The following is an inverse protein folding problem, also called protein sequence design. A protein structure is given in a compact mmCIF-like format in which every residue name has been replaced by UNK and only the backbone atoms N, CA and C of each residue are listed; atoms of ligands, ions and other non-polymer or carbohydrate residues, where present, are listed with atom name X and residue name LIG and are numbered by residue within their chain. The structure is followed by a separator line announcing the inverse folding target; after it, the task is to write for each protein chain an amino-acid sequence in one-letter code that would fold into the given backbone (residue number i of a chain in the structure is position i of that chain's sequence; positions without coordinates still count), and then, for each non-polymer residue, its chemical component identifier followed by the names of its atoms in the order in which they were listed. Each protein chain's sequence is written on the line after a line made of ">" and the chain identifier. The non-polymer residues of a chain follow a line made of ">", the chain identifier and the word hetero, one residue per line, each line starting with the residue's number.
data_IF_743082099234
#
_entry.id   IF_743082099234
#
_cell.length_a   1.000
_cell.length_b   1.000
_cell.length_c   1.000
_cell.angle_alpha   90.00
_cell.angle_beta   90.00
_cell.angle_gamma   90.00
#
_symmetry.space_group_name_H-M   'P 1'
#
loop_
_entity.id
_entity.type
_entity.pdbx_description
1 polymer ?
#
# COMPACT_ATOMS: atom_id res chain seq x y z
N UNK A 1 -36.53 -25.51 -4.50
CA UNK A 1 -34.82 -25.77 -3.82
C UNK A 1 -33.79 -25.70 -4.73
N UNK A 2 -33.84 -24.90 -6.21
CA UNK A 2 -32.92 -24.53 -6.82
C UNK A 2 -32.28 -23.20 -6.93
N UNK A 3 -33.30 -22.12 -6.51
CA UNK A 3 -32.92 -20.75 -6.42
C UNK A 3 -32.22 -20.64 -4.77
N UNK A 4 -32.31 -20.80 -4.16
CA UNK A 4 -31.77 -21.20 -2.49
C UNK A 4 -30.06 -21.29 -2.35
N UNK A 5 -29.52 -21.90 -3.21
CA UNK A 5 -28.45 -22.56 -3.92
C UNK A 5 -27.79 -21.09 -4.44
N UNK A 6 -28.66 -20.98 -5.49
CA UNK A 6 -28.00 -19.65 -6.36
C UNK A 6 -27.91 -18.48 -5.72
N UNK A 7 -28.76 -17.91 -4.53
CA UNK A 7 -28.62 -16.90 -3.24
C UNK A 7 -27.56 -17.29 -2.33
N UNK A 8 -27.14 -18.38 -2.00
CA UNK A 8 -25.83 -18.79 -1.41
C UNK A 8 -24.57 -18.45 -1.74
N UNK A 9 -24.51 -18.94 -3.34
CA UNK A 9 -23.60 -19.35 -4.25
C UNK A 9 -23.48 -17.04 -4.49
N UNK A 10 -24.18 -16.50 -4.98
CA UNK A 10 -24.04 -15.31 -5.36
C UNK A 10 -23.35 -14.35 -4.15
N UNK A 11 -23.93 -15.05 -2.21
CA UNK A 11 -23.75 -13.99 -1.58
C UNK A 11 -22.29 -14.26 -1.22
N UNK A 12 -21.43 -15.75 -1.52
CA UNK A 12 -20.57 -16.12 -1.03
C UNK A 12 -19.77 -15.13 -2.18
N UNK A 13 -19.63 -14.65 -3.33
CA UNK A 13 -19.14 -14.31 -4.93
C UNK A 13 -18.57 -12.70 -4.46
N UNK A 14 -19.33 -12.43 -3.24
CA UNK A 14 -19.10 -10.69 -2.74
C UNK A 14 -18.09 -10.58 -1.96
N UNK A 15 -17.68 -11.85 -0.64
CA UNK A 15 -17.13 -11.30 -0.07
C UNK A 15 -15.68 -11.18 -0.28
N UNK A 16 -15.28 -11.46 -1.39
CA UNK A 16 -13.32 -11.11 -1.92
C UNK A 16 -13.39 -9.77 -2.31
N UNK A 17 -14.70 -8.91 -2.56
CA UNK A 17 -14.73 -7.46 -2.82
C UNK A 17 -13.98 -6.65 -1.65
N UNK A 18 -14.47 -6.86 -0.54
CA UNK A 18 -14.43 -6.46 0.77
C UNK A 18 -12.96 -6.59 1.26
N UNK A 19 -12.16 -7.87 0.64
CA UNK A 19 -10.68 -7.82 1.17
C UNK A 19 -9.84 -6.90 0.14
N UNK A 20 -10.28 -5.93 -0.41
CA UNK A 20 -9.65 -5.23 -1.42
C UNK A 20 -8.49 -4.01 -0.49
N UNK A 21 -8.02 -4.16 -0.30
CA UNK A 21 -7.02 -3.31 0.65
C UNK A 21 -6.62 -2.12 -0.34
N UNK A 22 -7.24 -1.12 -0.88
CA UNK A 22 -6.69 -0.05 -0.99
C UNK A 22 -6.37 0.53 -0.40
N UNK A 23 -4.76 0.95 -0.20
CA UNK A 23 -3.84 2.17 0.67
C UNK A 23 -4.01 3.05 -0.49
N UNK A 24 -4.39 4.50 0.21
CA UNK A 24 -4.53 5.47 -0.56
C UNK A 24 -3.04 6.22 -0.21
N UNK A 25 -2.81 6.71 -1.44
CA UNK A 25 -1.10 7.15 -1.61
C UNK A 25 -1.31 8.32 -0.50
N UNK A 26 -0.57 8.91 0.34
CA UNK A 26 -0.45 9.73 0.74
C UNK A 26 0.60 10.98 0.71
N UNK A 27 0.60 12.12 0.53
CA UNK A 27 1.81 12.68 0.00
C UNK A 27 2.94 13.10 1.05
N UNK A 28 4.03 13.28 0.63
CA UNK A 28 5.41 13.03 1.38
C UNK A 28 4.92 14.02 2.68
N UNK A 29 4.14 15.28 2.86
CA UNK A 29 4.09 15.61 3.74
C UNK A 29 3.39 15.52 5.07
N UNK A 30 2.19 14.51 4.52
CA UNK A 30 1.23 14.32 5.37
C UNK A 30 1.65 12.80 5.53
N UNK A 31 2.74 11.91 5.20
CA UNK A 31 3.04 10.88 6.16
C UNK A 31 4.54 11.23 6.61
N UNK A 32 5.08 12.28 6.75
CA UNK A 32 6.49 12.56 7.33
C UNK A 32 6.44 13.44 8.59
N UNK A 33 4.88 14.13 8.30
CA UNK A 33 4.64 15.00 9.28
C UNK A 33 5.08 16.66 9.11
N UNK A 34 5.82 17.06 8.06
CA UNK A 34 6.34 18.00 7.91
C UNK A 34 6.61 18.43 5.82
N UNK A 35 6.98 19.44 5.53
CA UNK A 35 7.04 20.07 4.38
C UNK A 35 8.51 19.17 3.77
N UNK A 36 8.34 18.83 2.85
CA UNK A 36 10.14 18.41 2.06
C UNK A 36 11.01 19.56 2.06
N UNK A 37 12.32 19.86 2.13
CA UNK A 37 12.94 20.48 2.89
C UNK A 37 13.16 21.61 3.71
N UNK A 38 12.10 21.04 4.79
CA UNK A 38 12.27 21.80 6.25
C UNK A 38 13.16 21.46 7.10
N UNK A 39 13.68 20.15 7.09
CA UNK A 39 14.27 19.36 7.90
C UNK A 39 14.95 18.07 7.22
N UNK A 40 15.88 17.43 7.85
CA UNK A 40 16.83 16.05 7.33
C UNK A 40 15.87 14.76 7.65
N UNK A 41 15.54 14.15 6.77
CA UNK A 41 14.73 13.53 6.78
C UNK A 41 15.60 12.05 7.51
N UNK A 42 15.74 11.19 8.21
CA UNK A 42 16.41 9.83 8.95
C UNK A 42 15.70 9.21 7.40
N UNK A 43 16.94 8.26 7.46
CA UNK A 43 16.70 7.17 6.22
C UNK A 43 15.37 6.07 6.20
N UNK A 44 15.76 5.94 7.28
CA UNK A 44 14.14 4.63 7.92
C UNK A 44 13.18 5.50 7.74
N UNK A 45 12.88 6.76 8.07
CA UNK A 45 11.89 7.47 7.44
C UNK A 45 11.64 7.46 5.76
N UNK A 46 12.49 7.39 5.15
CA UNK A 46 12.87 7.81 3.75
C UNK A 46 11.84 6.35 3.01
N UNK A 47 12.11 5.40 3.60
CA UNK A 47 11.95 3.98 3.36
C UNK A 47 10.74 3.80 3.56
N UNK A 48 10.81 3.85 5.09
CA UNK A 48 9.09 3.32 5.28
C UNK A 48 8.27 4.48 4.24
N UNK A 49 8.34 5.36 3.94
CA UNK A 49 7.35 6.20 2.76
C UNK A 49 7.95 5.51 1.49
N UNK A 50 8.66 5.36 0.72
CA UNK A 50 8.68 4.59 -0.34
C UNK A 50 8.62 3.28 -0.26
N UNK A 51 8.39 2.44 0.59
CA UNK A 51 7.33 1.18 1.08
C UNK A 51 6.04 1.20 1.12
N UNK A 52 5.25 2.56 1.44
CA UNK A 52 3.82 2.85 1.64
C UNK A 52 3.65 3.55 0.09
N UNK A 53 4.45 4.48 -0.57
CA UNK A 53 3.79 4.92 -1.99
C UNK A 53 4.09 3.45 -3.13
N UNK A 54 5.11 2.32 -2.84
CA UNK A 54 4.92 1.13 -3.74
C UNK A 54 3.56 0.68 -3.54
N UNK A 55 3.14 0.36 -2.25
CA UNK A 55 2.21 -0.51 -1.96
C UNK A 55 0.76 0.29 -1.81
N UNK A 56 0.85 1.68 -2.43
CA UNK A 56 -0.25 2.31 -1.90
C UNK A 56 -0.86 2.21 -4.07
N UNK A 57 0.72 2.52 -4.84
CA UNK A 57 0.62 2.46 -6.20
C UNK A 57 1.02 0.93 -7.17
N UNK A 58 0.30 -0.22 -6.39
CA UNK A 58 -0.17 -0.67 -7.68
C UNK A 58 -0.36 -0.79 -9.13
N UNK A 59 0.95 -1.08 -9.49
CA UNK A 59 0.90 -1.07 -11.36
C UNK A 59 1.85 -0.23 -11.67
N UNK A 60 2.00 0.98 -10.80
CA UNK A 60 2.87 2.58 -11.51
C UNK A 60 3.85 2.14 -10.72
N UNK A 61 4.45 1.86 -9.55
CA UNK A 61 5.59 1.92 -8.85
C UNK A 61 6.04 0.03 -8.54
N UNK A 62 7.62 -0.01 -8.37
CA UNK A 62 7.45 -1.11 -8.12
C UNK A 62 8.91 -0.79 -7.26
N UNK A 63 9.33 -1.57 -5.83
CA UNK A 63 10.21 -1.45 -5.16
C UNK A 63 11.45 -2.22 -5.60
N UNK A 64 12.47 -2.60 -5.77
CA UNK A 64 13.96 -3.18 -6.59
C UNK A 64 14.55 -3.57 -5.66
N UNK A 65 15.19 -3.65 -4.81
CA UNK A 65 16.42 -4.33 -3.56
C UNK A 65 17.30 -4.68 -4.59
N UNK A 66 18.47 -3.37 -4.90
CA UNK A 66 19.78 -3.51 -5.90
C UNK A 66 21.03 -4.04 -4.95
N UNK A 67 20.79 -3.65 -3.45
CA UNK A 67 21.91 -4.42 -2.89
C UNK A 67 22.03 -3.42 -1.33
N UNK A 68 22.78 -3.97 -0.66
CA UNK A 68 22.94 -3.48 0.57
C UNK A 68 24.15 -3.10 1.03
N UNK A 69 24.61 -1.59 2.13
CA UNK A 69 25.71 -1.09 2.36
C UNK A 69 26.57 -2.06 3.26
N UNK A 70 27.44 -1.85 3.82
CA UNK A 70 28.37 -2.49 5.41
C UNK A 70 27.16 -1.87 6.32
N UNK A 71 26.34 -0.61 6.57
CA UNK A 71 25.69 -0.77 7.44
C UNK A 71 24.45 -0.89 7.66
N UNK A 72 24.01 -1.72 6.57
CA UNK A 72 22.57 -1.88 6.32
C UNK A 72 22.34 -1.29 5.10
#
# INVERSE_FOLDING_TARGET
>A
MRKTGLRLLLLLLTLPALAQNTTTLQTPSQFLGYPLGEQFTPHDKIIRYVEHAAAASAGRAKLIPYGTTYEG
#
